data_IF_659514677655
#
_entry.id   IF_659514677655
#
_cell.length_a   1.000
_cell.length_b   1.000
_cell.length_c   1.000
_cell.angle_alpha   90.00
_cell.angle_beta   90.00
_cell.angle_gamma   90.00
#
_symmetry.space_group_name_H-M   'P 1'
#
loop_
_entity.id
_entity.type
_entity.pdbx_description
1 polymer ?
#
# COMPACT_ATOMS: atom_id res chain seq x y z
N UNK A 1 7.43 -58.82 -22.69
CA UNK A 1 8.25 -58.38 -23.33
C UNK A 1 8.48 -57.33 -24.15
N UNK A 2 7.80 -55.99 -24.67
CA UNK A 2 8.35 -54.83 -23.82
C UNK A 2 7.37 -54.38 -23.78
N UNK A 3 6.91 -53.09 -22.65
CA UNK A 3 7.49 -52.40 -21.83
C UNK A 3 7.94 -50.97 -22.35
N UNK A 4 7.14 -50.17 -23.40
CA UNK A 4 7.53 -48.78 -23.27
C UNK A 4 6.33 -48.02 -22.92
N UNK A 5 6.22 -47.11 -21.49
CA UNK A 5 5.24 -46.32 -20.68
C UNK A 5 6.16 -45.38 -21.18
N UNK A 6 5.59 -44.22 -22.38
CA UNK A 6 5.81 -43.16 -22.65
C UNK A 6 5.79 -41.78 -21.63
N UNK A 7 5.60 -41.69 -20.63
CA UNK A 7 5.06 -40.75 -19.70
C UNK A 7 5.52 -39.01 -20.03
N UNK A 8 5.26 -38.59 -20.86
CA UNK A 8 5.94 -36.88 -21.12
C UNK A 8 4.93 -36.35 -20.05
N UNK A 9 6.05 -35.92 -18.93
CA UNK A 9 5.69 -35.12 -18.04
C UNK A 9 5.54 -33.26 -18.32
N UNK A 10 4.47 -32.64 -18.48
CA UNK A 10 4.34 -31.45 -18.66
C UNK A 10 4.43 -30.71 -17.87
N UNK A 11 5.77 -29.98 -17.70
CA UNK A 11 5.53 -29.28 -16.15
C UNK A 11 5.23 -27.74 -16.59
N UNK A 12 3.93 -27.42 -16.32
CA UNK A 12 3.42 -25.89 -16.23
C UNK A 12 3.66 -25.31 -15.07
N UNK A 13 4.65 -25.05 -15.44
CA UNK A 13 5.75 -23.36 -13.90
C UNK A 13 4.52 -22.39 -14.58
N UNK A 14 3.77 -22.66 -13.50
CA UNK A 14 1.94 -21.40 -12.83
C UNK A 14 3.12 -20.72 -12.24
N UNK A 15 3.41 -19.62 -13.20
CA UNK A 15 4.41 -18.39 -12.34
C UNK A 15 3.00 -17.59 -11.74
N UNK A 16 2.34 -17.71 -10.32
CA UNK A 16 1.69 -17.17 -9.80
C UNK A 16 2.24 -15.75 -9.49
N UNK A 17 2.07 -14.60 -9.99
CA UNK A 17 2.26 -13.41 -9.74
C UNK A 17 1.13 -12.97 -8.48
N UNK A 18 1.76 -13.20 -6.83
CA UNK A 18 1.38 -12.86 -5.98
C UNK A 18 0.69 -10.90 -5.97
N UNK A 19 -0.04 -10.95 -6.65
CA UNK A 19 -0.82 -9.43 -6.95
C UNK A 19 -1.58 -9.08 -5.77
N UNK A 20 -1.05 -8.22 -4.84
CA UNK A 20 -2.26 -8.36 -3.59
C UNK A 20 -3.31 -7.02 -3.62
N UNK A 21 -4.35 -6.78 -2.94
CA UNK A 21 -4.81 -5.48 -2.85
C UNK A 21 -4.66 -4.81 -1.37
N UNK A 22 -3.33 -3.66 -1.18
CA UNK A 22 -3.05 -3.29 -0.02
C UNK A 22 -3.69 -1.98 0.32
N UNK A 23 -4.62 -1.71 1.57
CA UNK A 23 -5.76 -1.08 1.66
C UNK A 23 -4.92 0.49 2.48
N UNK A 24 -5.34 1.49 2.63
CA UNK A 24 -4.42 2.24 3.18
C UNK A 24 -5.81 3.76 3.34
N UNK A 25 -5.79 3.93 4.86
CA UNK A 25 -6.86 4.69 4.84
C UNK A 25 -6.11 5.86 5.80
N UNK A 26 -6.78 7.38 5.07
CA UNK A 26 -5.90 8.06 5.12
C UNK A 26 -7.07 10.09 5.59
N UNK A 27 -7.06 9.92 6.92
CA UNK A 27 -7.49 11.39 7.52
C UNK A 27 -6.33 12.45 6.98
N UNK A 28 -7.45 13.59 6.28
CA UNK A 28 -6.17 14.83 5.96
C UNK A 28 -7.38 16.05 6.67
N UNK A 29 -6.67 16.47 7.93
CA UNK A 29 -7.04 17.65 8.69
C UNK A 29 -5.68 18.57 8.92
N UNK A 30 -6.30 19.51 9.67
CA UNK A 30 -5.67 20.61 9.89
C UNK A 30 -5.39 20.69 11.22
N UNK A 31 -3.67 20.63 11.82
CA UNK A 31 -3.45 20.27 12.98
C UNK A 31 -1.83 21.47 13.15
N UNK A 32 -1.83 21.43 14.81
CA UNK A 32 -0.68 22.26 15.13
C UNK A 32 0.60 21.30 15.47
N UNK A 33 1.47 21.87 14.62
CA UNK A 33 2.95 20.84 14.60
C UNK A 33 4.16 22.35 15.11
N UNK A 34 5.28 21.92 15.46
CA UNK A 34 6.44 22.44 15.56
C UNK A 34 7.73 21.59 15.12
N UNK A 35 7.71 20.72 13.66
CA UNK A 35 9.14 20.06 13.53
C UNK A 35 10.56 20.50 14.02
N UNK A 36 10.08 22.10 14.20
CA UNK A 36 11.60 22.29 14.28
C UNK A 36 11.59 23.44 15.30
N UNK A 37 10.56 23.28 16.27
CA UNK A 37 10.71 24.01 18.04
C UNK A 37 9.64 25.02 17.72
N UNK A 38 8.91 25.58 16.25
CA UNK A 38 8.21 26.64 16.18
C UNK A 38 6.89 26.23 15.95
N UNK A 39 5.79 26.46 16.82
CA UNK A 39 4.13 25.80 16.35
C UNK A 39 3.68 26.26 15.40
N UNK A 40 3.56 25.65 14.32
CA UNK A 40 2.33 26.26 13.30
C UNK A 40 1.05 25.56 12.82
N UNK A 41 -0.03 25.75 12.19
CA UNK A 41 -0.64 25.00 11.46
C UNK A 41 -0.14 24.29 10.05
N UNK A 42 -0.50 23.03 10.39
CA UNK A 42 -0.34 22.06 8.87
C UNK A 42 -1.41 21.42 8.64
N UNK A 43 -1.27 20.94 7.34
CA UNK A 43 -2.16 19.44 7.14
C UNK A 43 -1.58 18.63 7.20
N UNK A 44 -2.22 17.69 8.09
CA UNK A 44 -1.87 16.77 8.04
C UNK A 44 -2.24 15.10 7.78
N UNK A 45 -1.62 14.28 7.66
CA UNK A 45 -1.65 12.72 7.53
C UNK A 45 -1.92 12.14 8.77
N UNK A 46 -3.13 11.67 8.72
CA UNK A 46 -3.51 10.79 10.47
C UNK A 46 -3.15 11.82 11.18
N UNK A 47 -3.17 13.16 11.75
CA UNK A 47 -2.81 13.71 12.49
C UNK A 47 -1.12 13.60 13.14
N UNK A 48 -0.45 13.35 12.13
CA UNK A 48 1.20 12.76 12.27
C UNK A 48 2.17 13.90 11.59
N UNK A 49 3.12 13.95 11.85
CA UNK A 49 4.38 14.41 10.94
C UNK A 49 5.23 13.32 11.35
N UNK A 50 6.08 12.92 10.65
CA UNK A 50 5.63 12.62 9.00
C UNK A 50 4.74 11.80 9.15
N UNK A 51 3.83 11.90 7.88
CA UNK A 51 2.83 11.01 7.30
C UNK A 51 3.08 9.22 7.49
N UNK A 52 1.72 8.97 7.65
CA UNK A 52 2.31 7.30 7.75
C UNK A 52 2.88 6.95 6.23
N UNK A 53 4.09 5.76 6.35
CA UNK A 53 4.49 5.09 5.57
C UNK A 53 3.25 4.58 4.40
N UNK A 54 3.46 4.57 3.25
CA UNK A 54 2.57 4.03 2.43
C UNK A 54 4.05 2.86 1.85
N UNK A 55 3.68 1.23 1.61
CA UNK A 55 4.51 0.52 1.59
C UNK A 55 3.66 -0.72 1.11
N UNK A 56 4.40 -1.64 -1.06
CA UNK A 56 4.11 -2.38 -1.10
C UNK A 56 4.77 -3.04 -2.18
N UNK A 57 4.48 -4.03 -2.67
CA UNK A 57 5.33 -4.85 -3.80
C UNK A 57 5.04 -4.34 -5.12
N UNK A 58 5.90 -4.57 -5.78
CA UNK A 58 5.82 -4.45 -7.20
C UNK A 58 4.48 -5.63 -7.68
N UNK A 59 3.64 -5.04 -8.07
CA UNK A 59 2.67 -5.71 -8.60
C UNK A 59 1.21 -5.64 -7.92
N UNK A 60 1.71 -5.29 -6.12
CA UNK A 60 0.41 -5.09 -5.83
C UNK A 60 -0.69 -3.79 -6.09
N UNK A 61 -1.74 -3.76 -6.45
CA UNK A 61 -2.71 -2.76 -5.94
C UNK A 61 -3.06 -2.21 -4.72
N UNK A 62 -2.33 -0.50 -4.68
CA UNK A 62 -2.74 0.27 -3.85
C UNK A 62 -4.34 0.79 -4.15
N UNK A 63 -5.04 0.59 -2.82
CA UNK A 63 -6.54 1.47 -2.82
C UNK A 63 -6.59 1.97 -1.24
N UNK A 64 -6.25 3.26 -1.80
CA UNK A 64 -6.45 4.11 -0.61
C UNK A 64 -7.71 4.94 -0.61
N UNK A 65 -8.07 5.09 1.17
CA UNK A 65 -9.16 5.73 1.15
C UNK A 65 -9.19 7.38 1.80
N UNK A 66 -9.02 8.37 1.16
CA UNK A 66 -8.81 9.64 1.44
C UNK A 66 -9.80 10.26 1.97
N UNK A 67 -9.91 10.70 3.42
CA UNK A 67 -11.17 11.50 3.91
C UNK A 67 -10.82 12.77 4.05
N UNK A 68 -10.90 13.52 3.53
CA UNK A 68 -11.20 15.11 3.78
C UNK A 68 -12.15 15.71 5.09
N UNK A 69 -11.20 16.33 6.27
CA UNK A 69 -11.34 16.65 7.49
C UNK A 69 -10.65 18.04 7.51
N UNK A 70 -10.72 18.62 6.48
CA UNK A 70 -10.10 20.46 6.58
C UNK A 70 -11.04 20.94 6.66
N UNK A 71 -11.24 21.67 7.81
CA UNK A 71 -11.86 23.02 8.22
C UNK A 71 -11.45 24.33 7.60
N UNK A 72 -10.18 24.72 7.45
CA UNK A 72 -9.85 26.13 6.35
C UNK A 72 -10.22 25.65 5.17
N UNK A 73 -11.43 27.03 5.00
CA UNK A 73 -11.26 27.17 3.82
C UNK A 73 -10.22 27.44 2.30
#
# INVERSE_FOLDING_TARGET
MARTTFFTSVSLFVSAVLARTVEYNLKISNGKIAPDGVERVATLVNEGYPGPLIFANKGDTLKVKVQNKLTDP
#
